data_IF_853167133162
#
_entry.id   IF_853167133162
#
_cell.length_a   1.000
_cell.length_b   1.000
_cell.length_c   1.000
_cell.angle_alpha   90.00
_cell.angle_beta   90.00
_cell.angle_gamma   90.00
#
_symmetry.space_group_name_H-M   'P 1'
#
loop_
_entity.id
_entity.type
_entity.pdbx_description
1 polymer ?
#
# COMPACT_ATOMS: atom_id res chain seq x y z
N UNK A 1 15.88 30.19 -2.91
CA UNK A 1 14.58 28.83 -2.74
C UNK A 1 14.53 28.71 -4.30
N UNK A 2 15.04 27.79 -4.79
CA UNK A 2 15.14 27.83 -6.15
C UNK A 2 13.38 27.09 -6.88
N UNK A 3 13.10 26.78 -5.85
CA UNK A 3 11.85 25.45 -6.10
C UNK A 3 10.48 26.82 -6.49
N UNK A 4 10.50 27.94 -6.09
CA UNK A 4 9.86 28.85 -6.33
C UNK A 4 9.65 29.79 -7.50
N UNK A 5 10.33 29.72 -8.72
CA UNK A 5 10.56 29.97 -9.69
C UNK A 5 9.53 29.86 -10.78
N UNK A 6 8.67 30.83 -11.48
CA UNK A 6 7.37 30.32 -12.22
C UNK A 6 7.59 29.85 -13.54
N UNK A 7 6.59 29.50 -14.51
CA UNK A 7 6.38 29.15 -15.81
C UNK A 7 7.26 28.35 -16.33
N UNK A 8 7.92 28.40 -17.18
CA UNK A 8 8.29 27.02 -17.83
C UNK A 8 9.49 26.37 -16.73
N UNK A 9 10.18 27.04 -16.67
CA UNK A 9 11.46 26.79 -15.71
C UNK A 9 10.99 26.35 -14.49
N UNK A 10 9.87 26.70 -13.85
CA UNK A 10 9.55 26.09 -12.45
C UNK A 10 8.60 24.64 -13.38
N UNK A 11 7.85 24.25 -14.33
CA UNK A 11 8.02 22.98 -14.44
C UNK A 11 9.64 22.14 -14.86
N UNK A 12 10.37 22.69 -14.88
CA UNK A 12 11.79 21.77 -15.33
C UNK A 12 12.39 21.80 -14.16
N UNK A 13 12.01 22.45 -13.37
CA UNK A 13 12.43 22.56 -11.80
C UNK A 13 12.11 21.36 -11.52
N UNK A 14 10.39 21.30 -11.44
CA UNK A 14 9.81 20.10 -10.70
C UNK A 14 10.21 19.00 -10.93
N UNK A 15 10.25 18.49 -12.49
CA UNK A 15 10.77 17.61 -13.16
C UNK A 15 12.23 16.76 -12.47
N UNK A 16 13.05 18.01 -12.33
CA UNK A 16 14.52 17.63 -12.14
C UNK A 16 14.47 17.43 -10.37
N UNK A 17 13.46 18.12 -9.68
CA UNK A 17 13.13 17.57 -8.21
C UNK A 17 12.45 16.48 -8.05
N UNK A 18 11.87 15.93 -8.65
CA UNK A 18 11.09 14.11 -8.56
C UNK A 18 12.04 13.37 -8.96
N UNK A 19 13.30 13.70 -10.20
CA UNK A 19 14.31 12.93 -10.71
C UNK A 19 14.98 12.61 -9.19
N UNK A 20 15.56 13.75 -8.67
CA UNK A 20 16.44 13.84 -7.38
C UNK A 20 15.60 12.86 -5.98
N UNK A 21 14.31 13.63 -5.62
CA UNK A 21 13.61 12.24 -5.26
C UNK A 21 13.42 10.93 -5.06
N UNK A 22 13.01 10.83 -6.66
CA UNK A 22 12.90 9.49 -6.86
C UNK A 22 14.26 8.50 -6.31
N UNK A 23 15.39 8.78 -6.95
CA UNK A 23 16.60 8.66 -6.54
C UNK A 23 17.15 8.36 -4.83
N UNK A 24 16.97 9.78 -4.29
CA UNK A 24 17.68 9.68 -3.41
C UNK A 24 17.14 9.00 -1.99
N UNK A 25 15.38 9.05 -2.27
CA UNK A 25 14.22 8.36 -1.46
C UNK A 25 13.86 7.03 -1.96
N UNK A 26 14.15 6.30 -1.21
CA UNK A 26 13.22 4.87 -1.61
C UNK A 26 12.01 4.62 -1.45
N UNK A 27 10.73 5.90 -0.96
CA UNK A 27 9.56 5.58 -1.07
C UNK A 27 9.21 5.54 -2.44
N UNK A 28 9.37 6.37 -3.54
CA UNK A 28 9.12 6.17 -4.42
C UNK A 28 9.99 5.38 -5.89
N UNK A 29 9.39 5.22 -6.93
CA UNK A 29 9.93 4.28 -7.84
C UNK A 29 8.73 4.97 -9.13
N UNK A 30 10.02 5.54 -10.10
CA UNK A 30 9.82 5.87 -11.61
C UNK A 30 9.79 4.97 -12.76
N UNK A 31 8.29 4.52 -13.33
CA UNK A 31 8.43 4.36 -14.66
C UNK A 31 7.63 5.45 -15.52
N UNK A 32 8.44 6.14 -16.74
CA UNK A 32 7.96 7.04 -17.32
C UNK A 32 7.57 7.78 -16.98
N UNK A 33 6.39 8.27 -16.74
CA UNK A 33 5.17 9.51 -15.81
C UNK A 33 4.99 9.15 -15.07
N UNK A 34 4.50 8.09 -14.07
CA UNK A 34 4.09 7.02 -13.21
C UNK A 34 5.48 6.91 -11.92
N UNK A 35 4.65 7.17 -11.15
CA UNK A 35 5.46 6.63 -9.44
C UNK A 35 4.40 5.61 -9.09
N UNK A 36 4.99 4.71 -8.59
CA UNK A 36 4.97 3.42 -7.56
C UNK A 36 5.63 3.57 -6.22
N UNK A 37 4.93 2.99 -5.33
CA UNK A 37 5.32 3.16 -3.68
C UNK A 37 4.77 2.10 -2.74
N UNK A 38 5.49 1.65 -2.09
CA UNK A 38 4.91 0.80 -0.99
C UNK A 38 4.40 1.32 -0.27
N UNK A 39 2.66 1.36 0.71
CA UNK A 39 2.44 2.27 2.23
C UNK A 39 2.18 0.58 2.93
N UNK A 40 3.24 0.55 3.79
CA UNK A 40 2.67 -0.41 5.06
C UNK A 40 1.99 -0.05 5.41
N UNK A 41 0.77 -0.72 5.86
CA UNK A 41 -0.51 -0.76 7.00
C UNK A 41 -0.51 -1.58 7.83
N UNK A 42 -1.03 -1.09 9.00
CA UNK A 42 -1.70 -2.19 9.76
C UNK A 42 -2.41 -3.40 9.49
N UNK A 43 -2.50 -4.36 9.67
CA UNK A 43 -3.38 -5.57 9.53
C UNK A 43 -5.23 -5.07 9.99
N UNK A 44 -5.15 -3.91 11.02
CA UNK A 44 -6.59 -3.85 11.85
C UNK A 44 -7.15 -2.75 10.83
N UNK A 45 -6.07 -1.99 9.99
CA UNK A 45 -6.80 -0.69 9.23
C UNK A 45 -7.23 -1.71 7.57
N UNK A 46 -6.26 -2.68 7.28
CA UNK A 46 -6.27 -3.86 6.32
C UNK A 46 -7.89 -3.96 6.64
N UNK A 47 -8.36 -4.89 7.88
CA UNK A 47 -9.02 -5.51 7.81
C UNK A 47 -10.64 -4.61 8.26
N UNK A 48 -10.46 -3.60 9.08
CA UNK A 48 -11.55 -2.87 9.07
C UNK A 48 -11.75 -1.43 8.45
N UNK A 49 -10.75 -1.33 7.19
CA UNK A 49 -10.63 -0.19 7.13
C UNK A 49 -10.33 1.12 7.60
N UNK A 50 -9.87 2.34 6.79
CA UNK A 50 -9.38 3.42 7.44
C UNK A 50 -9.18 4.21 5.85
N UNK A 51 -8.40 5.33 6.02
CA UNK A 51 -8.00 6.41 5.92
C UNK A 51 -6.52 6.43 5.94
N UNK A 52 -5.51 6.72 5.11
CA UNK A 52 -4.07 7.31 5.46
C UNK A 52 -3.91 8.82 4.43
N UNK A 53 -2.33 9.20 4.58
CA UNK A 53 -2.04 10.29 3.76
C UNK A 53 -1.24 10.09 3.23
N UNK A 54 -1.15 9.87 1.58
CA UNK A 54 -0.49 9.49 1.16
C UNK A 54 0.65 10.89 0.44
N UNK A 55 2.35 10.85 0.58
CA UNK A 55 2.54 11.99 -0.04
C UNK A 55 2.91 11.98 -1.14
N UNK A 56 1.95 13.12 -2.21
CA UNK A 56 2.80 13.12 -3.59
C UNK A 56 3.18 14.42 -3.91
N UNK A 57 3.51 14.86 -4.92
CA UNK A 57 4.05 16.02 -5.82
C UNK A 57 3.63 16.97 -5.02
N UNK A 58 1.98 16.92 -5.33
CA UNK A 58 1.21 18.55 -5.13
C UNK A 58 0.75 18.05 -3.55
N UNK A 59 1.45 17.65 -2.31
CA UNK A 59 1.11 17.67 -0.86
C UNK A 59 0.72 16.35 -0.98
N UNK A 60 -0.49 16.25 0.05
CA UNK A 60 -0.68 15.26 0.83
C UNK A 60 -2.31 15.12 0.00
N UNK A 61 -2.43 13.18 0.07
CA UNK A 61 -3.72 12.94 -0.59
C UNK A 61 -4.34 12.20 0.52
N UNK A 62 -5.26 11.58 0.96
CA UNK A 62 -6.21 10.75 1.73
C UNK A 62 -6.43 9.70 0.67
N UNK A 63 -6.19 8.86 1.17
CA UNK A 63 -6.42 7.59 0.13
C UNK A 63 -7.10 6.60 1.15
N UNK A 64 -8.66 6.15 0.79
CA UNK A 64 -9.25 5.50 1.62
C UNK A 64 -9.07 3.64 1.08
N UNK A 65 -9.25 3.60 2.40
CA UNK A 65 -8.54 2.01 2.56
C UNK A 65 -10.10 1.02 2.85
N UNK A 66 -10.30 0.44 1.62
CA UNK A 66 -11.67 -0.55 2.42
C UNK A 66 -11.65 -1.45 3.28
N UNK A 67 -12.64 -2.00 3.46
CA UNK A 67 -12.11 -2.66 4.59
C UNK A 67 -11.87 -4.29 3.91
N UNK A 68 -11.27 -5.41 4.63
CA UNK A 68 -11.32 -6.63 4.26
C UNK A 68 -9.63 -6.19 3.15
N UNK A 69 -8.93 -5.07 3.06
CA UNK A 69 -8.02 -5.21 1.93
C UNK A 69 -7.20 -5.96 2.32
N UNK A 70 -6.52 -7.00 1.34
CA UNK A 70 -5.17 -7.69 1.12
C UNK A 70 -4.07 -7.36 0.54
N UNK A 71 -3.17 -7.55 1.64
CA UNK A 71 -2.00 -7.27 1.08
C UNK A 71 -1.45 -7.25 -0.50
N UNK A 72 -0.46 -6.17 -1.25
CA UNK A 72 -0.61 -6.46 -2.56
C UNK A 72 -1.36 -5.90 -3.25
N UNK A 73 -2.36 -4.94 -2.65
CA UNK A 73 -3.77 -4.83 -3.54
C UNK A 73 -3.17 -2.65 -3.86
N UNK A 74 -3.14 -3.00 -5.19
CA UNK A 74 -2.88 -1.50 -5.98
C UNK A 74 -3.84 -0.62 -5.99
N UNK A 75 -3.39 0.38 -5.21
CA UNK A 75 -4.56 1.99 -5.79
C UNK A 75 -3.90 3.01 -6.93
N UNK A 76 -4.70 3.02 -7.21
CA UNK A 76 -4.37 4.38 -8.75
C UNK A 76 -5.04 5.87 -7.91
N UNK A 77 -4.03 6.79 -7.83
CA UNK A 77 -4.41 8.11 -7.63
C UNK A 77 -3.57 8.66 -8.88
N UNK A 78 -4.97 9.17 -9.51
CA UNK A 78 -4.67 9.32 -11.00
C UNK A 78 -4.37 10.90 -10.73
N UNK A 79 -3.79 11.31 -11.52
CA UNK A 79 -3.12 12.85 -11.72
C UNK A 79 -2.10 13.41 -10.69
N UNK A 80 -1.48 12.20 -10.46
CA UNK A 80 -0.02 12.09 -9.23
C UNK A 80 0.70 11.66 -9.19
N UNK A 81 1.08 11.39 -10.44
CA UNK A 81 2.60 10.73 -10.88
C UNK A 81 3.14 12.22 -11.27
N UNK A 82 3.80 11.85 -12.80
CA UNK A 82 5.02 12.83 -12.59
C UNK A 82 4.31 14.12 -14.10
N UNK A 83 3.90 14.86 -14.11
CA UNK A 83 4.07 15.94 -15.14
C UNK A 83 4.64 16.28 -16.08
N UNK A 84 4.57 15.73 -17.61
CA UNK A 84 5.83 16.08 -18.63
C UNK A 84 5.95 17.46 -19.11
N UNK A 85 7.50 17.42 -19.05
CA UNK A 85 7.87 19.11 -19.40
C UNK A 85 7.07 19.06 -20.66
N UNK A 86 6.75 18.68 -21.63
CA UNK A 86 6.42 19.05 -22.77
C UNK A 86 4.94 19.73 -22.95
N UNK A 87 4.39 19.05 -22.03
CA UNK A 87 2.35 18.84 -21.95
C UNK A 87 2.08 17.75 -21.90
N UNK A 88 0.86 17.70 -21.56
CA UNK A 88 0.33 16.45 -21.56
C UNK A 88 -0.38 16.17 -20.34
N UNK A 89 -1.14 15.49 -20.05
CA UNK A 89 -1.58 14.82 -19.09
C UNK A 89 -0.41 14.06 -17.90
N UNK A 90 -0.32 14.60 -16.48
CA UNK A 90 0.03 13.99 -15.94
C UNK A 90 0.27 12.48 -15.48
N UNK A 91 1.22 11.65 -15.10
CA UNK A 91 1.08 10.19 -14.90
C UNK A 91 0.55 10.24 -13.69
N UNK A 92 0.58 8.64 -13.24
CA UNK A 92 -0.71 8.65 -11.98
C UNK A 92 0.81 7.77 -10.58
N UNK A 93 0.31 7.90 -9.55
CA UNK A 93 0.71 7.49 -8.58
C UNK A 93 0.05 6.10 -7.89
N UNK A 94 0.69 5.24 -8.25
CA UNK A 94 0.22 3.56 -7.56
C UNK A 94 0.92 3.11 -6.47
N UNK A 95 -0.14 3.13 -5.44
CA UNK A 95 0.48 3.13 -4.26
C UNK A 95 -0.24 1.38 -4.30
N UNK A 96 0.97 0.34 -3.47
CA UNK A 96 0.84 -0.89 -3.23
C UNK A 96 1.05 -1.29 -1.64
N UNK A 97 -0.34 -1.45 -1.10
CA UNK A 97 -0.33 -1.50 -0.04
C UNK A 97 0.32 -2.48 0.15
N UNK A 98 1.13 -2.89 1.70
CA UNK A 98 1.55 -4.02 2.29
C UNK A 98 1.24 -4.29 3.84
N UNK A 99 1.00 -4.91 4.39
CA UNK A 99 0.57 -5.32 5.70
C UNK A 99 1.25 -5.62 6.33
N UNK A 100 1.40 -5.04 7.38
CA UNK A 100 2.71 -5.44 8.07
C UNK A 100 2.40 -6.18 9.97
N UNK A 101 2.75 -7.15 9.91
CA UNK A 101 2.86 -7.49 11.78
C UNK A 101 3.48 -6.78 12.55
N UNK A 102 2.52 -6.30 13.38
CA UNK A 102 2.88 -5.55 14.42
C UNK A 102 4.33 -6.29 15.02
N UNK A 103 4.77 -5.18 15.81
CA UNK A 103 6.30 -5.89 16.69
C UNK A 103 5.92 -5.26 18.08
N UNK A 104 6.61 -6.27 18.95
CA UNK A 104 6.90 -5.17 20.39
C UNK A 104 5.31 -5.06 21.05
N UNK A 105 4.37 -6.43 21.13
CA UNK A 105 3.31 -6.22 21.27
C UNK A 105 3.81 -6.50 23.43
N UNK A 106 2.64 -5.48 23.93
CA UNK A 106 2.09 -5.59 25.01
C UNK A 106 1.65 -7.00 25.51
N UNK A 107 1.55 -7.06 27.21
CA UNK A 107 1.10 -8.60 27.48
C UNK A 107 -0.87 -8.05 27.29
N UNK A 108 -0.76 -7.05 27.29
CA UNK A 108 -2.95 -6.92 26.77
C UNK A 108 -2.78 -6.65 25.46
N UNK A 109 -1.95 -6.41 24.67
CA UNK A 109 -2.38 -6.74 22.89
C UNK A 109 -1.98 -8.10 22.59
N UNK A 110 -1.27 -8.65 23.49
CA UNK A 110 -1.07 -10.40 22.98
C UNK A 110 -2.22 -10.94 23.48
N UNK A 111 -2.75 -10.46 24.49
CA UNK A 111 -4.16 -11.19 25.08
C UNK A 111 -5.44 -10.58 24.41
N UNK A 112 -5.72 -9.87 23.95
CA UNK A 112 -6.49 -8.87 22.59
C UNK A 112 -6.27 -10.38 21.44
N UNK A 113 -5.00 -10.30 20.86
CA UNK A 113 -4.50 -11.18 19.43
C UNK A 113 -5.63 -12.55 20.03
N UNK A 114 -5.22 -13.46 21.31
CA UNK A 114 -5.89 -14.54 21.35
C UNK A 114 -7.25 -14.47 21.60
N UNK A 115 -7.69 -13.38 21.95
CA UNK A 115 -8.97 -13.66 22.07
C UNK A 115 -9.86 -13.81 20.57
N UNK A 116 -9.17 -12.86 19.89
CA UNK A 116 -9.67 -12.51 18.90
C UNK A 116 -9.79 -13.96 17.83
N UNK A 117 -8.60 -14.33 17.94
CA UNK A 117 -8.08 -15.94 17.71
C UNK A 117 -9.22 -16.89 17.85
N UNK A 118 -9.64 -17.03 18.97
CA UNK A 118 -10.35 -17.93 19.61
C UNK A 118 -11.49 -17.39 18.71
N UNK A 119 -11.95 -15.92 18.93
CA UNK A 119 -12.95 -15.85 17.90
C UNK A 119 -13.45 -16.38 16.70
N UNK A 120 -12.00 -16.45 15.76
CA UNK A 120 -12.09 -17.04 14.77
C UNK A 120 -12.33 -18.87 14.22
N UNK A 121 -11.55 -19.33 15.55
CA UNK A 121 -11.38 -20.28 15.73
C UNK A 121 -13.19 -20.78 16.06
N UNK A 122 -14.19 -20.13 16.60
CA UNK A 122 -15.03 -20.73 16.74
C UNK A 122 -16.44 -20.57 15.76
N UNK A 123 -16.20 -19.34 14.73
CA UNK A 123 -17.01 -19.50 13.60
C UNK A 123 -16.22 -20.76 12.41
N UNK A 124 -15.30 -21.22 12.72
CA UNK A 124 -14.75 -22.61 11.81
C UNK A 124 -13.71 -21.60 10.50
N UNK A 125 -13.02 -20.74 10.62
CA UNK A 125 -11.93 -20.67 9.76
C UNK A 125 -12.46 -19.51 8.52
N UNK A 126 -13.82 -19.38 8.15
CA UNK A 126 -14.52 -18.70 7.61
C UNK A 126 -13.76 -17.06 7.07
N UNK A 127 -12.70 -16.74 8.11
CA UNK A 127 -12.57 -15.24 7.91
C UNK A 127 -10.76 -15.55 7.37
N UNK A 128 -10.30 -16.38 7.35
CA UNK A 128 -8.73 -16.81 6.51
C UNK A 128 -9.43 -17.97 4.83
N UNK A 129 -9.98 -17.28 3.84
CA UNK A 129 -10.02 -18.37 3.19
C UNK A 129 -8.93 -19.21 2.53
N UNK A 130 -7.55 -17.89 2.12
CA UNK A 130 -6.76 -18.78 1.72
C UNK A 130 -6.11 -19.90 1.99
N UNK A 131 -5.94 -19.72 3.65
CA UNK A 131 -5.50 -20.69 4.41
C UNK A 131 -6.22 -21.69 4.65
N UNK A 132 -7.78 -22.14 4.57
CA UNK A 132 -8.73 -23.01 4.51
C UNK A 132 -8.48 -23.40 3.21
N UNK A 133 -8.47 -23.18 2.20
CA UNK A 133 -7.85 -23.19 0.67
C UNK A 133 -6.45 -24.29 0.60
N UNK A 134 -5.54 -23.71 1.14
CA UNK A 134 -4.18 -24.31 1.13
C UNK A 134 -4.69 -25.65 2.09
N UNK A 135 -5.02 -25.53 3.02
CA UNK A 135 -4.81 -26.69 4.23
C UNK A 135 -5.77 -27.83 3.52
N UNK A 136 -7.38 -27.52 2.61
CA UNK A 136 -7.72 -28.92 2.00
C UNK A 136 -6.84 -29.22 0.95
N UNK A 137 -5.89 -28.31 0.29
CA UNK A 137 -5.44 -29.06 -0.82
C UNK A 137 -4.19 -29.98 -0.35
N UNK A 138 -3.47 -29.73 0.84
CA UNK A 138 -2.83 -30.09 1.82
C UNK A 138 -3.42 -31.67 1.77
N UNK A 139 -4.28 -31.85 2.39
CA UNK A 139 -5.31 -32.91 2.47
C UNK A 139 -5.49 -33.38 1.52
N UNK A 140 -5.80 -33.24 0.64
CA UNK A 140 -6.37 -33.57 -0.98
C UNK A 140 -5.14 -34.49 -1.42
N UNK A 141 -3.98 -33.54 -1.10
CA UNK A 141 -2.39 -34.17 -1.44
C UNK A 141 -2.29 -35.50 -1.03
N UNK A 142 -2.17 -35.29 0.31
CA UNK A 142 -1.62 -36.76 0.98
C UNK A 142 -3.09 -38.14 1.02
N UNK A 143 -4.32 -37.42 0.59
CA UNK A 143 -4.85 -38.49 0.33
C UNK A 143 -4.93 -39.44 -1.01
N UNK A 144 -4.31 -38.19 -1.95
CA UNK A 144 -4.21 -39.07 -3.41
C UNK A 144 -2.94 -39.69 -3.13
N UNK A 145 -2.04 -39.72 -2.16
CA UNK A 145 -0.99 -40.34 -1.92
C UNK A 145 -1.15 -41.76 -1.08
N UNK A 146 -2.21 -42.06 -0.47
CA UNK A 146 -2.24 -43.08 0.10
C UNK A 146 -3.50 -43.94 -0.91
#
# INVERSE_FOLDING_TARGET
>A
DTWKSRGLGDVYKRQLYVQVAVRDHSIFRREGKDLYTEVPISFVDAALGGELEVPTLDGRVKLKIPSETQTGKLFRLRGKGVTPVRGGNAGDLLCRVIIETPVNLSKDQKELLKQFQESLEKEGHRQSPKKSGWFDGVKSFFDDML
#
